data_IF_169785528568
#
_entry.id   IF_169785528568
#
_cell.length_a   1.000
_cell.length_b   1.000
_cell.length_c   1.000
_cell.angle_alpha   90.00
_cell.angle_beta   90.00
_cell.angle_gamma   90.00
#
_symmetry.space_group_name_H-M   'P 1'
#
loop_
_entity.id
_entity.type
_entity.pdbx_description
1 polymer ?
#
# COMPACT_ATOMS: atom_id res chain seq x y z
N UNK A 1 -3.61 47.26 -1.65
CA UNK A 1 -3.72 45.64 -1.30
C UNK A 1 -4.82 45.11 -0.68
N UNK A 2 -5.91 45.06 -1.41
CA UNK A 2 -7.11 43.82 -0.39
C UNK A 2 -6.03 42.61 -0.46
N UNK A 3 -6.40 42.27 1.07
CA UNK A 3 -6.28 40.47 1.06
C UNK A 3 -7.59 39.72 0.96
N UNK A 4 -6.89 38.72 -0.33
CA UNK A 4 -8.29 38.14 -0.85
C UNK A 4 -8.51 37.32 0.67
N UNK A 5 -9.97 37.19 0.59
CA UNK A 5 -10.28 36.52 1.60
C UNK A 5 -10.46 34.83 1.06
N UNK A 6 -9.87 33.88 1.91
CA UNK A 6 -9.61 32.49 1.80
C UNK A 6 -10.56 31.58 2.10
N UNK A 7 -11.16 30.38 1.41
CA UNK A 7 -12.04 29.73 1.25
C UNK A 7 -12.54 29.39 2.37
N UNK A 8 -14.05 29.59 2.43
CA UNK A 8 -14.95 29.28 4.26
C UNK A 8 -14.70 27.82 4.27
N UNK A 9 -15.00 27.18 5.55
CA UNK A 9 -15.37 25.95 5.97
C UNK A 9 -15.83 25.22 4.88
N UNK A 10 -17.22 25.27 4.11
CA UNK A 10 -17.79 24.58 3.20
C UNK A 10 -17.18 24.47 2.20
N UNK A 11 -16.00 25.55 1.75
CA UNK A 11 -15.69 24.92 0.30
C UNK A 11 -14.29 24.68 0.80
N UNK A 12 -13.78 24.11 1.69
CA UNK A 12 -12.38 23.34 2.44
C UNK A 12 -12.75 22.06 2.64
N UNK A 13 -14.02 21.55 2.55
CA UNK A 13 -14.65 20.62 3.10
C UNK A 13 -15.10 20.06 1.47
N UNK A 14 -15.47 20.55 0.51
CA UNK A 14 -15.87 20.53 -1.16
C UNK A 14 -14.71 20.00 -1.72
N UNK A 15 -13.67 20.71 -1.25
CA UNK A 15 -12.49 20.59 -2.06
C UNK A 15 -11.32 19.20 -1.18
N UNK A 16 -11.73 18.71 -0.64
CA UNK A 16 -10.89 17.43 0.33
C UNK A 16 -11.19 16.23 -0.64
N UNK A 17 -10.00 15.69 -1.59
CA UNK A 17 -10.55 14.42 -1.96
C UNK A 17 -11.03 13.49 -1.27
N UNK A 18 -12.04 13.07 -1.32
CA UNK A 18 -13.10 12.09 -1.05
C UNK A 18 -12.08 10.78 -0.43
N UNK A 19 -12.40 11.02 0.68
CA UNK A 19 -11.43 10.11 2.02
C UNK A 19 -11.47 8.63 0.32
N UNK A 20 -10.18 8.41 0.22
CA UNK A 20 -10.26 6.77 -0.37
C UNK A 20 -10.71 5.59 0.22
N UNK A 21 -11.19 5.22 -0.11
CA UNK A 21 -12.25 3.85 0.80
C UNK A 21 -11.34 2.63 0.49
N UNK A 22 -11.11 2.27 -0.97
CA UNK A 22 -10.05 1.54 -0.96
C UNK A 22 -8.87 1.29 -0.12
N UNK A 23 -8.43 2.47 0.22
CA UNK A 23 -7.29 2.51 1.33
C UNK A 23 -7.32 1.98 2.47
N UNK A 24 -8.55 2.40 3.17
CA UNK A 24 -8.83 2.28 4.34
C UNK A 24 -9.81 1.14 3.94
N UNK A 25 -10.55 0.02 3.54
CA UNK A 25 -10.56 -1.26 3.43
C UNK A 25 -9.85 -2.05 3.32
N UNK A 26 -8.67 -2.13 2.39
CA UNK A 26 -7.30 -2.66 2.65
C UNK A 26 -6.15 -2.75 3.70
N UNK A 27 -6.53 -1.76 4.37
CA UNK A 27 -5.69 -1.36 5.69
C UNK A 27 -4.56 -0.65 5.51
N UNK A 28 -4.36 0.26 4.25
CA UNK A 28 -3.51 1.12 3.87
C UNK A 28 -3.04 0.89 2.47
N UNK A 29 -3.44 -0.06 2.23
CA UNK A 29 -2.96 -0.78 0.92
C UNK A 29 -3.27 -0.01 -0.25
N UNK A 30 -2.92 0.44 -1.57
CA UNK A 30 -2.96 1.12 -2.96
C UNK A 30 -3.00 -0.32 -3.99
N UNK A 31 -3.74 -0.15 -4.94
CA UNK A 31 -4.06 -0.76 -6.22
C UNK A 31 -2.59 -0.11 -6.99
N UNK A 32 -2.03 -1.30 -7.85
CA UNK A 32 -0.90 -1.48 -8.65
C UNK A 32 -0.61 -2.34 -9.59
N UNK A 33 -0.35 -2.45 -11.26
CA UNK A 33 -0.37 -2.77 -11.85
C UNK A 33 1.18 -3.55 -11.91
N UNK A 34 1.15 -4.72 -12.08
CA UNK A 34 2.67 -6.00 -12.17
C UNK A 34 2.26 -7.10 -13.07
N UNK A 35 3.14 -6.29 -14.03
CA UNK A 35 2.89 -7.48 -15.31
C UNK A 35 1.62 -7.45 -15.93
N UNK A 36 0.63 -8.56 -15.77
CA UNK A 36 -0.50 -8.35 -15.80
C UNK A 36 -2.07 -8.70 -15.40
N UNK A 37 -1.04 -8.27 -13.98
CA UNK A 37 -2.15 -8.37 -12.66
C UNK A 37 -1.89 -7.30 -12.23
N UNK A 38 -3.61 -6.98 -11.23
CA UNK A 38 -3.51 -5.79 -10.11
C UNK A 38 -3.10 -6.89 -8.61
N UNK A 39 -2.75 -5.90 -7.87
CA UNK A 39 -2.21 -6.23 -6.91
C UNK A 39 -2.31 -5.01 -6.06
N UNK A 40 -2.69 -5.19 -4.68
CA UNK A 40 -2.67 -4.75 -3.43
C UNK A 40 -1.37 -4.79 -2.80
N UNK A 41 -0.79 -3.03 -2.49
CA UNK A 41 0.16 -2.88 -2.32
C UNK A 41 0.18 -2.22 -1.09
N UNK A 42 0.94 -2.49 -0.01
CA UNK A 42 1.44 -1.61 1.39
C UNK A 42 2.52 -1.40 1.52
N UNK A 43 3.47 -0.40 2.39
CA UNK A 43 4.60 -0.41 2.67
C UNK A 43 4.61 -0.50 4.23
N UNK A 44 5.58 -1.02 4.41
CA UNK A 44 5.70 -1.59 6.01
C UNK A 44 7.23 -0.51 6.40
N UNK A 45 6.46 0.39 7.07
CA UNK A 45 8.37 0.87 7.57
C UNK A 45 8.86 0.27 8.43
N UNK A 46 10.37 0.19 8.62
CA UNK A 46 11.29 -0.57 9.55
C UNK A 46 10.83 -0.87 10.70
N UNK A 47 10.35 0.49 11.69
CA UNK A 47 9.96 0.07 12.49
C UNK A 47 8.70 -1.16 13.20
N UNK A 48 7.94 -1.28 11.80
CA UNK A 48 6.97 -2.50 11.88
C UNK A 48 7.05 -3.77 11.50
N UNK A 49 8.12 -3.84 10.85
CA UNK A 49 8.82 -4.74 10.57
C UNK A 49 9.64 -5.91 11.22
N UNK A 50 8.88 -6.40 12.25
CA UNK A 50 8.99 -7.35 13.14
C UNK A 50 9.59 -8.47 12.98
N UNK A 51 9.59 -9.12 12.55
CA UNK A 51 9.79 -10.72 11.69
C UNK A 51 10.43 -10.31 10.54
N UNK A 52 11.61 -11.53 10.36
CA UNK A 52 12.23 -11.96 8.91
C UNK A 52 11.22 -12.46 7.86
N UNK A 53 11.35 -12.41 6.73
CA UNK A 53 10.79 -12.83 5.66
C UNK A 53 11.50 -12.80 4.32
N UNK A 54 11.02 -14.06 3.39
CA UNK A 54 11.97 -14.34 1.93
C UNK A 54 11.20 -13.56 1.20
N UNK A 55 12.22 -12.73 0.18
CA UNK A 55 11.93 -11.85 -0.65
C UNK A 55 11.59 -13.14 -1.98
N UNK A 56 10.43 -12.91 -2.25
CA UNK A 56 10.25 -14.18 -3.94
C UNK A 56 10.87 -13.40 -4.68
N UNK A 57 11.34 -12.61 -5.06
CA UNK A 57 12.00 -12.07 -6.45
C UNK A 57 13.88 -12.24 -6.72
N UNK A 58 14.46 -11.50 -5.50
CA UNK A 58 15.79 -12.26 -5.19
C UNK A 58 15.94 -13.41 -4.54
N UNK A 59 15.46 -13.67 -3.72
CA UNK A 59 15.00 -15.13 -2.97
C UNK A 59 16.30 -14.73 -1.62
N UNK A 60 16.12 -13.32 -1.48
CA UNK A 60 16.98 -13.09 0.28
C UNK A 60 16.05 -12.57 1.09
N UNK A 61 16.58 -12.62 2.84
CA UNK A 61 15.85 -12.38 3.52
C UNK A 61 15.88 -11.09 4.10
N UNK A 62 14.41 -10.73 4.13
CA UNK A 62 14.22 -9.23 4.08
C UNK A 62 14.38 -9.46 6.17
N UNK A 63 15.64 -8.47 6.64
CA UNK A 63 15.55 -8.80 8.32
C UNK A 63 14.38 -7.83 8.86
N UNK A 64 14.27 -7.82 10.31
CA UNK A 64 13.21 -6.79 11.19
C UNK A 64 13.73 -5.73 11.04
N UNK A 65 13.42 -4.39 11.04
CA UNK A 65 13.94 -2.93 10.84
C UNK A 65 14.02 -2.93 9.62
N UNK A 66 13.80 -3.67 8.68
CA UNK A 66 14.04 -3.47 6.97
C UNK A 66 12.57 -2.79 6.87
N UNK A 67 12.70 -1.77 6.08
CA UNK A 67 11.53 -0.95 4.96
C UNK A 67 11.05 -2.27 4.26
N UNK A 68 10.44 -2.32 4.10
CA UNK A 68 9.65 -3.49 2.80
C UNK A 68 8.48 -3.36 2.37
N UNK A 69 7.79 -4.05 0.90
CA UNK A 69 6.66 -4.02 0.62
C UNK A 69 5.74 -5.01 1.03
N UNK A 70 4.49 -5.02 0.87
CA UNK A 70 3.66 -5.99 1.48
C UNK A 70 2.92 -6.26 0.15
N UNK A 71 2.20 -7.39 -0.59
CA UNK A 71 1.71 -7.42 -1.93
C UNK A 71 1.09 -8.46 -1.75
N UNK A 72 -0.03 -8.61 -2.19
CA UNK A 72 -1.26 -9.27 -2.64
C UNK A 72 -2.17 -9.35 -3.42
N UNK A 73 -2.47 -10.25 -4.14
CA UNK A 73 -3.02 -10.13 -5.83
C UNK A 73 -4.69 -9.58 -5.52
N UNK A 74 -5.41 -8.55 -6.05
CA UNK A 74 -6.57 -8.02 -6.15
C UNK A 74 -7.33 -8.75 -6.57
N UNK A 75 -7.28 -10.17 -7.41
CA UNK A 75 -7.83 -11.15 -7.98
C UNK A 75 -8.37 -12.13 -7.41
N UNK A 76 -7.98 -12.09 -6.28
CA UNK A 76 -8.09 -13.58 -5.83
C UNK A 76 -9.13 -14.31 -5.62
N UNK A 77 -9.38 -15.87 -6.49
CA UNK A 77 -10.65 -16.00 -6.23
C UNK A 77 -11.38 -16.62 -5.40
N UNK A 78 -10.82 -16.79 -4.42
CA UNK A 78 -11.12 -17.02 -2.98
C UNK A 78 -12.00 -15.66 -2.02
N UNK A 79 -11.24 -14.50 -3.01
CA UNK A 79 -11.88 -13.32 -2.08
C UNK A 79 -10.76 -12.97 -1.44
N UNK A 80 -11.18 -11.31 -0.71
CA UNK A 80 -9.77 -10.95 -0.13
C UNK A 80 -8.93 -11.17 1.02
N UNK A 81 -9.74 -12.05 1.63
CA UNK A 81 -9.13 -12.58 3.14
C UNK A 81 -7.88 -13.48 2.97
N UNK A 82 -8.66 -14.44 1.52
CA UNK A 82 -7.44 -15.94 1.20
C UNK A 82 -6.06 -14.39 0.89
N UNK A 83 -6.77 -13.80 0.28
CA UNK A 83 -5.61 -12.78 -0.86
C UNK A 83 -4.60 -12.53 0.31
N UNK A 84 -4.94 -11.91 1.37
CA UNK A 84 -4.19 -11.11 2.39
C UNK A 84 -3.67 -12.32 3.36
N UNK A 85 -4.03 -13.87 3.20
CA UNK A 85 -3.26 -14.78 3.96
C UNK A 85 -2.18 -15.33 2.67
N UNK A 86 -1.96 -14.99 1.80
CA UNK A 86 -1.67 -15.27 0.76
C UNK A 86 -0.49 -14.46 0.04
N UNK A 87 -0.40 -13.24 1.25
CA UNK A 87 0.36 -12.14 1.37
C UNK A 87 2.05 -12.17 0.71
N UNK A 88 2.64 -11.78 -0.23
CA UNK A 88 4.49 -11.91 -0.44
C UNK A 88 4.73 -10.30 0.26
N UNK A 89 6.36 -10.66 0.50
CA UNK A 89 6.71 -9.76 1.15
C UNK A 89 8.28 -9.08 0.22
N UNK A 90 8.22 -8.09 -0.26
CA UNK A 90 9.29 -7.93 -1.22
C UNK A 90 10.25 -6.97 -0.49
N UNK A 91 11.32 -6.33 -1.34
CA UNK A 91 12.17 -5.32 -0.83
C UNK A 91 11.85 -4.14 -1.91
N UNK A 92 12.11 -3.04 -1.66
CA UNK A 92 11.78 -1.89 -1.97
C UNK A 92 12.11 -1.87 -3.31
N UNK A 93 13.32 -2.73 -3.69
CA UNK A 93 13.73 -2.56 -5.34
C UNK A 93 13.49 -3.64 -5.70
N UNK A 94 13.20 -4.45 -5.36
CA UNK A 94 12.78 -5.90 -5.78
C UNK A 94 11.41 -5.33 -6.49
N UNK A 95 10.66 -4.77 -5.75
CA UNK A 95 9.24 -4.41 -5.78
C UNK A 95 9.44 -3.77 -7.46
N UNK A 96 9.99 -2.98 -7.61
CA UNK A 96 9.66 -1.83 -8.67
C UNK A 96 11.10 -2.56 -9.97
N UNK A 97 11.83 -3.17 -9.71
CA UNK A 97 11.95 -4.41 -10.57
C UNK A 97 11.18 -5.20 -11.62
#
# INVERSE_FOLDING_TARGET
MARGRGPNKYQRAASQPQRDVTRLAYGGATKQWRGDREWFVREVSAHRAEKTYRCPDCGTDIPPGQSHIVAWSADHLFGDEAAVRDRRHYHHHCWRS
#
